data_IF_002720423769
#
_entry.id   IF_002720423769
#
_cell.length_a   1.000
_cell.length_b   1.000
_cell.length_c   1.000
_cell.angle_alpha   90.00
_cell.angle_beta   90.00
_cell.angle_gamma   90.00
#
_symmetry.space_group_name_H-M   'P 1'
#
loop_
_entity.id
_entity.type
_entity.pdbx_description
1 polymer ?
#
# COMPACT_ATOMS: atom_id res chain seq x y z
N UNK A 1 7.00 -8.92 -25.30
CA UNK A 1 5.39 -7.69 -24.73
C UNK A 1 5.22 -8.10 -23.25
N UNK A 2 5.73 -7.72 -22.29
CA UNK A 2 5.69 -7.46 -20.28
C UNK A 2 4.90 -6.83 -20.40
N UNK A 3 3.31 -7.59 -20.11
CA UNK A 3 1.98 -7.25 -19.94
C UNK A 3 1.95 -6.16 -18.47
N UNK A 4 2.32 -5.24 -18.42
CA UNK A 4 2.36 -4.37 -16.87
C UNK A 4 0.97 -4.78 -16.41
N UNK A 5 0.82 -5.00 -15.48
CA UNK A 5 -0.33 -5.37 -15.00
C UNK A 5 -1.39 -3.99 -14.56
N UNK A 6 -2.40 -3.63 -15.39
CA UNK A 6 -3.51 -2.87 -15.69
C UNK A 6 -3.42 -2.74 -13.60
N UNK A 7 -2.98 -1.73 -12.98
CA UNK A 7 -3.63 -1.45 -11.59
C UNK A 7 -4.59 -1.37 -11.53
N UNK A 8 -5.80 -2.32 -11.48
CA UNK A 8 -7.39 -2.29 -10.46
C UNK A 8 -7.09 -0.64 -9.89
N UNK A 9 -8.34 0.33 -9.93
CA UNK A 9 -8.53 1.06 -9.33
C UNK A 9 -9.14 1.18 -7.84
N UNK A 10 -7.87 0.95 -6.92
CA UNK A 10 -8.01 1.44 -5.43
C UNK A 10 -8.36 2.09 -5.07
N UNK A 11 -9.72 2.37 -4.03
CA UNK A 11 -10.12 3.63 -2.84
C UNK A 11 -8.96 4.26 -2.78
N UNK A 12 -8.33 5.60 -3.52
CA UNK A 12 -7.39 6.43 -2.48
C UNK A 12 -6.77 6.19 -1.03
N UNK A 13 -6.22 5.24 -0.33
CA UNK A 13 -5.88 5.91 0.53
C UNK A 13 -5.34 7.12 1.38
N UNK A 14 -5.79 7.33 2.49
CA UNK A 14 -5.88 8.84 2.70
C UNK A 14 -5.80 9.11 4.20
N UNK A 15 -4.69 9.90 4.95
CA UNK A 15 -4.30 9.83 6.44
C UNK A 15 -5.38 9.90 7.43
N UNK A 16 -6.68 10.92 6.80
CA UNK A 16 -7.99 10.63 7.39
C UNK A 16 -8.44 9.18 7.21
N UNK A 17 -8.60 8.26 6.60
CA UNK A 17 -8.77 7.12 6.45
C UNK A 17 -8.10 5.75 7.11
N UNK A 18 -7.19 6.19 7.02
CA UNK A 18 -5.96 5.37 8.29
C UNK A 18 -6.47 5.84 9.91
N UNK A 19 -6.82 6.82 10.06
CA UNK A 19 -7.20 7.51 11.21
C UNK A 19 -7.98 6.68 12.08
N UNK A 20 -9.55 6.63 10.64
CA UNK A 20 -10.60 6.07 10.71
C UNK A 20 -10.43 4.47 10.99
N UNK A 21 -9.56 3.84 10.57
CA UNK A 21 -9.16 2.48 10.27
C UNK A 21 -8.40 2.32 11.99
N UNK A 22 -7.54 3.00 12.34
CA UNK A 22 -6.76 3.00 13.53
C UNK A 22 -8.08 3.29 14.75
N UNK A 23 -8.86 4.17 14.54
CA UNK A 23 -9.82 4.39 15.51
C UNK A 23 -11.16 3.38 15.86
N UNK A 24 -10.98 2.47 14.69
CA UNK A 24 -11.95 1.25 14.53
C UNK A 24 -11.09 -0.16 14.98
N UNK A 25 -10.19 0.23 15.01
CA UNK A 25 -9.28 -1.02 15.74
C UNK A 25 -8.87 -1.86 14.21
N UNK A 26 -9.24 -1.46 13.08
CA UNK A 26 -8.84 -2.27 11.82
C UNK A 26 -7.51 -1.99 11.60
N UNK A 27 -7.04 -3.96 11.20
CA UNK A 27 -5.58 -3.56 10.90
C UNK A 27 -4.98 -3.10 9.46
N UNK A 28 -4.17 -2.56 9.90
CA UNK A 28 -4.03 -1.64 8.66
C UNK A 28 -2.37 -2.42 7.74
N UNK A 29 -2.29 -2.72 6.65
CA UNK A 29 -1.38 -3.65 6.10
C UNK A 29 0.01 -2.56 5.40
N UNK A 30 0.99 -2.39 6.14
CA UNK A 30 2.56 -2.13 5.45
C UNK A 30 3.08 -3.17 5.14
N UNK A 31 3.65 -2.60 4.13
CA UNK A 31 5.00 -3.12 3.40
C UNK A 31 6.41 -2.40 3.14
N UNK A 32 7.11 -2.51 2.69
CA UNK A 32 8.33 -1.76 2.67
C UNK A 32 8.41 -2.06 1.10
N UNK A 33 8.71 -1.22 -0.22
CA UNK A 33 8.97 -1.08 -1.44
C UNK A 33 9.98 0.27 -2.08
N UNK A 34 10.87 -0.11 -2.96
CA UNK A 34 11.86 0.90 -3.23
C UNK A 34 11.79 0.88 -4.61
N UNK A 35 10.71 0.07 -5.30
CA UNK A 35 10.98 0.27 -7.32
C UNK A 35 9.22 -0.33 -7.50
N UNK A 36 9.20 0.99 -8.39
CA UNK A 36 7.85 0.90 -9.25
C UNK A 36 6.92 -0.89 -9.18
N UNK A 37 7.69 -1.59 -9.93
CA UNK A 37 6.98 -2.71 -9.77
C UNK A 37 6.68 -3.28 -8.80
N UNK A 38 7.20 -3.17 -7.70
CA UNK A 38 7.01 -3.79 -6.07
C UNK A 38 6.29 -2.79 -5.52
N UNK A 39 5.93 -1.60 -5.67
CA UNK A 39 5.22 -0.79 -5.57
C UNK A 39 3.58 -1.15 -6.12
N UNK A 40 3.54 -1.72 -6.96
CA UNK A 40 2.42 -1.85 -8.15
C UNK A 40 1.95 -3.59 -7.84
N UNK A 41 2.57 -4.22 -7.23
CA UNK A 41 2.19 -5.58 -6.33
C UNK A 41 1.53 -5.45 -5.14
N UNK A 42 2.33 -4.31 -4.19
CA UNK A 42 1.86 -4.09 -3.23
C UNK A 42 0.01 -3.52 -3.64
N UNK A 43 -0.13 -2.41 -4.16
CA UNK A 43 -1.36 -1.94 -4.53
C UNK A 43 -2.58 -3.20 -4.87
N UNK A 44 -1.62 -4.02 -6.21
CA UNK A 44 -2.73 -5.60 -6.31
C UNK A 44 -3.28 -5.93 -5.01
N UNK A 45 -1.94 -6.56 -4.41
CA UNK A 45 -2.65 -7.30 -3.04
C UNK A 45 -3.23 -6.50 -1.75
N UNK A 46 -3.53 -5.16 -2.09
CA UNK A 46 -4.71 -4.56 -0.86
C UNK A 46 -3.56 -3.92 0.04
N UNK A 47 -2.52 -3.65 0.02
CA UNK A 47 -1.58 -2.81 1.08
C UNK A 47 -2.35 -1.51 1.13
N UNK A 48 -2.44 -1.10 2.62
CA UNK A 48 -3.20 0.38 2.77
C UNK A 48 -1.91 1.22 3.38
N UNK A 49 -0.48 1.04 2.72
CA UNK A 49 0.50 1.76 3.36
C UNK A 49 2.08 1.14 2.78
N UNK A 50 2.31 2.14 1.59
CA UNK A 50 3.81 1.30 0.94
C UNK A 50 5.21 2.63 1.70
N UNK A 51 5.71 1.91 2.74
CA UNK A 51 7.18 2.61 2.85
C UNK A 51 8.33 2.90 2.07
N UNK A 52 8.59 3.70 1.71
CA UNK A 52 9.81 3.75 1.22
C UNK A 52 11.26 4.35 2.72
N UNK A 53 12.29 3.12 3.07
CA UNK A 53 13.33 3.63 3.34
C UNK A 53 13.29 2.53 4.30
N UNK A 54 14.64 2.42 5.20
CA UNK A 54 14.95 1.62 6.28
C UNK A 54 14.25 1.47 7.57
N UNK A 55 13.74 0.08 7.66
CA UNK A 55 12.73 -0.48 8.42
C UNK A 55 13.38 -0.11 9.99
N UNK A 56 12.66 0.58 10.68
CA UNK A 56 12.82 0.61 12.48
C UNK A 56 13.35 -1.08 12.91
N UNK A 57 14.21 -1.38 13.07
CA UNK A 57 14.20 -2.60 14.07
C UNK A 57 13.62 -2.95 15.22
#
# INVERSE_FOLDING_TARGET
>A
MSAQPHPIPLPRITFARLADQKAKRQPIAMATAYDHPSAQIAQAVGIDLVVVGTLPR
#
